data_IF_789092192562
#
_entry.id   IF_789092192562
#
_cell.length_a   1.000
_cell.length_b   1.000
_cell.length_c   1.000
_cell.angle_alpha   90.00
_cell.angle_beta   90.00
_cell.angle_gamma   90.00
#
_symmetry.space_group_name_H-M   'P 1'
#
loop_
_entity.id
_entity.type
_entity.pdbx_description
1 polymer ?
#
# COMPACT_ATOMS: atom_id res chain seq x y z
N UNK A 1 1.71 -16.92 -34.58
CA UNK A 1 1.63 -18.03 -35.66
C UNK A 1 1.31 -19.34 -35.22
N UNK A 2 1.66 -19.71 -33.93
CA UNK A 2 1.01 -20.82 -33.40
C UNK A 2 -0.48 -21.35 -32.80
N UNK A 3 -1.37 -20.25 -33.05
CA UNK A 3 -2.35 -20.09 -32.70
C UNK A 3 -3.02 -20.32 -34.36
N UNK A 4 -2.57 -20.07 -35.45
CA UNK A 4 -3.14 -19.87 -36.95
C UNK A 4 -3.09 -21.46 -37.19
N UNK A 5 -1.42 -21.84 -36.68
CA UNK A 5 -0.95 -23.14 -37.30
C UNK A 5 -2.30 -24.82 -36.10
N UNK A 6 -2.53 -24.16 -35.27
CA UNK A 6 -3.52 -24.92 -34.60
C UNK A 6 -4.50 -24.54 -35.01
N UNK A 7 -5.19 -24.02 -35.78
CA UNK A 7 -6.65 -23.47 -36.15
C UNK A 7 -6.78 -24.26 -37.56
N UNK A 8 -5.29 -23.93 -38.42
CA UNK A 8 -5.65 -25.00 -39.57
C UNK A 8 -5.58 -26.38 -39.61
N UNK A 9 -5.15 -27.17 -38.98
CA UNK A 9 -5.01 -28.29 -38.40
C UNK A 9 -6.21 -28.84 -37.21
N UNK A 10 -6.71 -27.98 -36.51
CA UNK A 10 -8.01 -28.29 -35.43
C UNK A 10 -8.70 -29.60 -35.37
N UNK A 11 -9.31 -30.45 -36.52
CA UNK A 11 -9.26 -31.49 -36.53
C UNK A 11 -8.83 -32.39 -36.27
N UNK A 12 -7.46 -32.36 -36.12
CA UNK A 12 -6.29 -33.31 -35.66
C UNK A 12 -5.98 -33.19 -34.13
N UNK A 13 -6.42 -32.48 -33.20
CA UNK A 13 -6.77 -31.99 -32.05
C UNK A 13 -8.01 -31.99 -31.35
N UNK A 14 -8.78 -33.32 -31.62
CA UNK A 14 -9.65 -33.59 -30.52
C UNK A 14 -9.62 -33.38 -29.42
N UNK A 15 -10.41 -32.30 -28.67
CA UNK A 15 -10.74 -31.95 -27.24
C UNK A 15 -9.81 -30.97 -26.64
N UNK A 16 -9.27 -30.27 -27.97
CA UNK A 16 -8.12 -29.01 -27.37
C UNK A 16 -9.09 -28.25 -27.95
N UNK A 17 -9.05 -26.61 -26.81
CA UNK A 17 -9.64 -25.70 -27.24
C UNK A 17 -8.53 -24.44 -26.94
N UNK A 18 -8.75 -23.46 -27.74
CA UNK A 18 -8.27 -22.03 -27.25
C UNK A 18 -8.86 -21.58 -26.49
N UNK A 19 -8.42 -21.03 -25.34
CA UNK A 19 -8.96 -19.78 -24.77
C UNK A 19 -8.18 -18.57 -24.20
N UNK A 20 -8.75 -17.63 -24.52
CA UNK A 20 -8.18 -16.07 -24.70
C UNK A 20 -8.22 -16.03 -23.06
N UNK A 21 -6.95 -15.58 -22.33
CA UNK A 21 -7.60 -15.11 -20.92
C UNK A 21 -6.74 -13.84 -20.98
N UNK A 22 -6.97 -12.70 -19.98
CA UNK A 22 -6.56 -11.84 -19.54
C UNK A 22 -5.97 -11.60 -18.33
N UNK A 23 -4.59 -11.36 -19.04
CA UNK A 23 -3.51 -11.43 -17.82
C UNK A 23 -3.11 -10.07 -17.55
N UNK A 24 -2.68 -9.53 -16.04
CA UNK A 24 -2.10 -8.19 -15.96
C UNK A 24 -0.56 -7.99 -15.77
N UNK A 25 0.12 -7.28 -16.68
CA UNK A 25 1.13 -6.79 -17.18
C UNK A 25 1.72 -5.84 -16.42
N UNK A 26 2.45 -5.41 -15.70
CA UNK A 26 3.36 -4.12 -14.65
C UNK A 26 4.45 -4.05 -15.08
N UNK A 27 4.48 -2.99 -15.98
CA UNK A 27 5.76 -2.74 -16.97
C UNK A 27 6.51 -2.03 -15.87
N UNK A 28 6.45 -1.33 -14.97
CA UNK A 28 7.50 -0.69 -14.24
C UNK A 28 7.71 -2.03 -13.44
N UNK A 29 7.32 -3.31 -12.92
CA UNK A 29 7.85 -4.00 -12.20
C UNK A 29 7.56 -3.80 -10.56
N UNK A 30 8.82 -3.09 -10.06
CA UNK A 30 8.38 -3.57 -8.70
C UNK A 30 8.36 -1.53 -8.39
N UNK A 31 8.30 -1.09 -9.10
CA UNK A 31 7.61 0.60 -8.44
C UNK A 31 6.33 0.65 -8.41
N UNK A 32 6.38 1.43 -7.62
CA UNK A 32 4.83 1.52 -6.55
C UNK A 32 3.99 0.42 -6.39
N UNK A 33 4.71 -0.93 -5.88
CA UNK A 33 4.40 -2.18 -6.09
C UNK A 33 3.27 -2.25 -4.91
N UNK A 34 3.51 -1.61 -3.79
CA UNK A 34 2.93 -1.44 -2.37
C UNK A 34 1.63 -0.89 -2.97
N UNK A 35 1.89 0.48 -3.58
CA UNK A 35 0.19 1.25 -3.92
C UNK A 35 -0.70 0.09 -4.84
N UNK A 36 -0.36 -0.11 -6.11
CA UNK A 36 -0.63 -0.80 -6.99
C UNK A 36 -1.51 -2.28 -6.31
N UNK A 37 -0.20 -2.47 -5.81
CA UNK A 37 -0.91 -3.95 -5.68
C UNK A 37 -0.80 -4.99 -6.52
N UNK A 38 -1.48 -6.65 -6.48
CA UNK A 38 -1.38 -6.87 -7.19
C UNK A 38 -2.94 -8.04 -7.25
N UNK A 39 -2.58 -9.05 -7.95
CA UNK A 39 -4.57 -9.70 -8.60
C UNK A 39 -3.43 -10.85 -8.34
N UNK A 40 -4.46 -11.67 -7.49
CA UNK A 40 -4.61 -13.26 -7.89
C UNK A 40 -5.72 -14.16 -7.93
N UNK A 41 -5.34 -15.47 -8.52
CA UNK A 41 -6.49 -16.11 -8.62
C UNK A 41 -7.50 -16.62 -7.53
N UNK A 42 -8.68 -16.75 -7.28
CA UNK A 42 -9.68 -16.39 -6.16
C UNK A 42 -9.95 -18.17 -5.71
N UNK A 43 -10.00 -18.39 -4.40
CA UNK A 43 -9.51 -19.65 -4.20
C UNK A 43 -10.91 -20.29 -4.13
N UNK A 44 -11.40 -21.94 -4.06
CA UNK A 44 -12.56 -22.27 -3.84
C UNK A 44 -13.35 -21.91 -3.22
N UNK A 45 -12.98 -21.32 -1.59
CA UNK A 45 -13.48 -21.02 -0.46
C UNK A 45 -14.40 -19.65 -0.95
N UNK A 46 -13.16 -18.66 -1.81
CA UNK A 46 -13.82 -17.40 -1.84
C UNK A 46 -14.73 -17.44 -3.15
N UNK A 47 -14.71 -18.72 -4.21
CA UNK A 47 -15.75 -18.43 -5.18
C UNK A 47 -16.60 -19.10 -4.61
N UNK A 48 -17.09 -19.74 -3.56
CA UNK A 48 -18.64 -20.14 -2.78
C UNK A 48 -19.69 -18.82 -3.03
N UNK A 49 -18.37 -17.69 -2.26
CA UNK A 49 -19.37 -16.14 -2.16
C UNK A 49 -18.98 -15.59 -3.27
N UNK A 50 -18.48 -15.50 -4.31
CA UNK A 50 -17.98 -14.48 -5.03
C UNK A 50 -18.77 -14.92 -6.64
N UNK A 51 -19.26 -16.28 -6.25
CA UNK A 51 -19.93 -16.48 -7.60
C UNK A 51 -21.15 -16.08 -8.01
N UNK A 52 -21.73 -15.45 -6.82
CA UNK A 52 -22.83 -15.02 -6.76
C UNK A 52 -22.84 -13.33 -6.97
N UNK A 53 -21.77 -12.65 -7.34
CA UNK A 53 -20.87 -11.47 -7.33
C UNK A 53 -20.80 -11.60 -9.32
N UNK A 54 -21.20 -12.69 -9.80
CA UNK A 54 -20.43 -13.38 -11.10
C UNK A 54 -19.02 -13.35 -11.07
N UNK A 55 -18.31 -13.89 -10.36
CA UNK A 55 -17.03 -14.77 -10.76
C UNK A 55 -17.16 -16.08 -11.16
N UNK A 56 -16.07 -16.56 -11.92
CA UNK A 56 -15.84 -17.68 -12.30
C UNK A 56 -14.75 -18.44 -11.24
N UNK A 57 -14.67 -19.27 -11.62
CA UNK A 57 -13.71 -20.67 -11.23
C UNK A 57 -12.21 -20.16 -11.50
N UNK A 58 -11.17 -19.79 -11.33
CA UNK A 58 -9.78 -19.05 -11.26
C UNK A 58 -9.88 -17.62 -12.01
N UNK A 59 -10.98 -16.92 -12.00
CA UNK A 59 -11.17 -15.27 -11.98
C UNK A 59 -9.91 -14.60 -11.06
N UNK A 60 -9.13 -13.93 -11.02
CA UNK A 60 -8.46 -12.49 -10.81
C UNK A 60 -9.46 -11.90 -10.26
N UNK A 61 -8.45 -11.99 -8.70
CA UNK A 61 -9.10 -10.47 -7.88
C UNK A 61 -7.72 -9.86 -7.70
N UNK A 62 -8.43 -8.81 -7.46
CA UNK A 62 -7.33 -7.93 -6.39
C UNK A 62 -7.09 -8.00 -5.17
N UNK A 63 -5.80 -8.23 -4.68
CA UNK A 63 -5.25 -8.59 -3.30
C UNK A 63 -5.22 -7.46 -2.79
N UNK A 64 -4.25 -6.53 -3.04
CA UNK A 64 -3.80 -5.24 -2.00
C UNK A 64 -4.37 -4.08 -3.00
N UNK A 65 -3.44 -3.16 -2.26
CA UNK A 65 -3.53 -1.49 -3.14
C UNK A 65 -4.48 -1.18 -4.08
N UNK A 66 -4.38 -0.66 -5.20
CA UNK A 66 -5.56 -0.12 -6.17
C UNK A 66 -6.42 -1.22 -6.53
N UNK A 67 -5.54 -2.30 -6.27
CA UNK A 67 -6.26 -3.55 -7.48
C UNK A 67 -7.18 -4.04 -6.29
N UNK A 68 -7.26 -3.77 -5.30
CA UNK A 68 -8.07 -4.31 -4.14
C UNK A 68 -9.26 -3.34 -4.30
N UNK A 69 -9.00 -1.97 -3.85
CA UNK A 69 -9.52 -1.05 -3.51
C UNK A 69 -10.53 -1.04 -4.77
N UNK A 70 -10.13 -0.63 -5.86
CA UNK A 70 -10.81 -0.41 -7.20
C UNK A 70 -11.48 -1.61 -8.15
N UNK A 71 -11.13 -2.52 -7.62
CA UNK A 71 -11.57 -4.16 -8.38
C UNK A 71 -12.99 -4.15 -8.56
N UNK A 72 -14.07 -3.64 -8.36
CA UNK A 72 -15.14 -3.58 -8.99
C UNK A 72 -15.03 -1.97 -9.96
N UNK A 73 -14.26 -1.86 -10.44
CA UNK A 73 -13.72 -1.03 -11.62
C UNK A 73 -12.58 -1.33 -12.76
N UNK A 74 -12.08 -2.06 -12.10
CA UNK A 74 -10.98 -2.68 -13.02
C UNK A 74 -11.25 -3.91 -13.17
N UNK A 75 -12.64 -4.88 -13.15
CA UNK A 75 -13.12 -6.05 -13.47
C UNK A 75 -14.31 -5.59 -14.52
N UNK A 76 -13.91 -6.31 -15.87
CA UNK A 76 -15.10 -6.07 -16.52
C UNK A 76 -16.32 -7.10 -15.91
N UNK A 77 -16.76 -7.28 -16.67
CA UNK A 77 -18.46 -8.30 -16.96
C UNK A 77 -18.06 -9.34 -17.97
N UNK A 78 -17.72 -10.95 -17.57
CA UNK A 78 -17.83 -11.56 -18.40
C UNK A 78 -19.10 -11.75 -19.26
N UNK A 79 -18.95 -12.24 -20.89
CA UNK A 79 -19.74 -12.18 -22.16
C UNK A 79 -20.51 -13.53 -21.46
N UNK A 80 -21.11 -13.73 -22.43
CA UNK A 80 -21.79 -15.42 -22.63
C UNK A 80 -22.49 -15.63 -24.11
N UNK A 81 -22.54 -16.92 -24.33
CA UNK A 81 -23.41 -17.03 -25.19
C UNK A 81 -24.45 -18.47 -24.81
N UNK A 82 -25.99 -18.14 -25.16
CA UNK A 82 -26.97 -19.32 -24.57
C UNK A 82 -26.74 -20.30 -25.85
N UNK A 83 -26.55 -21.37 -25.67
CA UNK A 83 -26.58 -22.70 -27.13
C UNK A 83 -27.68 -23.21 -26.26
N UNK A 84 -28.38 -23.83 -27.05
CA UNK A 84 -29.27 -25.36 -27.26
C UNK A 84 -28.59 -26.24 -27.67
N UNK A 85 -28.13 -27.22 -26.95
CA UNK A 85 -27.64 -28.50 -27.01
C UNK A 85 -28.68 -29.76 -27.07
N UNK A 86 -28.08 -31.02 -28.55
CA UNK A 86 -28.89 -31.82 -28.47
C UNK A 86 -28.50 -32.82 -27.00
N UNK A 87 -29.23 -34.13 -27.05
CA UNK A 87 -28.72 -34.56 -25.92
C UNK A 87 -27.08 -35.26 -26.23
N UNK A 88 -26.53 -35.60 -26.90
CA UNK A 88 -25.02 -35.67 -27.10
C UNK A 88 -24.25 -34.50 -27.49
N UNK A 89 -24.76 -33.24 -26.22
CA UNK A 89 -24.30 -31.86 -26.15
C UNK A 89 -23.90 -31.41 -27.43
N UNK A 90 -24.41 -31.39 -28.73
CA UNK A 90 -23.86 -31.25 -29.48
C UNK A 90 -24.89 -30.02 -30.14
N UNK A 91 -23.52 -28.18 -30.52
CA UNK A 91 -24.56 -27.27 -30.16
C UNK A 91 -25.27 -27.20 -31.52
N UNK A 92 -26.80 -26.89 -30.77
CA UNK A 92 -27.57 -26.91 -32.25
C UNK A 92 -28.17 -25.27 -32.94
N UNK A 93 -28.39 -24.81 -31.80
CA UNK A 93 -28.55 -23.07 -32.16
C UNK A 93 -28.03 -22.26 -31.24
N UNK A 94 -27.29 -21.01 -31.56
CA UNK A 94 -27.56 -19.76 -30.58
C UNK A 94 -28.86 -19.46 -30.52
N UNK A 95 -29.04 -19.20 -28.77
CA UNK A 95 -30.64 -18.64 -28.15
C UNK A 95 -30.00 -17.12 -28.21
N UNK A 96 -28.59 -16.35 -28.25
CA UNK A 96 -28.25 -15.01 -28.11
C UNK A 96 -27.15 -15.01 -27.20
N UNK A 97 -26.50 -13.84 -27.09
CA UNK A 97 -24.92 -13.51 -26.90
C UNK A 97 -25.15 -12.01 -26.53
N UNK A 98 -24.77 -12.51 -25.22
CA UNK A 98 -24.45 -11.07 -24.41
C UNK A 98 -22.52 -11.04 -24.08
N UNK A 99 -22.63 -9.83 -25.11
CA UNK A 99 -21.09 -9.01 -25.03
C UNK A 99 -20.25 -9.03 -23.81
N UNK A 100 -19.01 -9.44 -23.81
CA UNK A 100 -18.00 -8.94 -22.36
C UNK A 100 -17.74 -7.82 -22.08
N UNK A 101 -18.46 -6.85 -20.85
CA UNK A 101 -18.03 -5.51 -20.87
C UNK A 101 -16.41 -5.79 -20.26
N UNK A 102 -15.35 -4.98 -21.00
CA UNK A 102 -14.20 -4.31 -20.11
C UNK A 102 -14.06 -3.70 -19.15
N UNK A 103 -13.35 -3.76 -17.80
CA UNK A 103 -13.37 -2.94 -17.01
C UNK A 103 -12.68 -1.50 -17.49
N UNK A 104 -12.91 -0.69 -16.20
CA UNK A 104 -12.59 0.83 -16.18
C UNK A 104 -10.93 0.96 -15.77
N UNK A 105 -10.75 2.02 -16.84
CA UNK A 105 -9.58 2.68 -16.58
C UNK A 105 -9.18 3.72 -15.29
N UNK A 106 -8.04 3.79 -14.72
CA UNK A 106 -8.23 4.05 -13.34
C UNK A 106 -6.77 5.28 -13.56
N UNK A 107 -7.01 6.77 -13.34
CA UNK A 107 -5.91 7.24 -13.46
C UNK A 107 -5.20 7.91 -12.04
N UNK A 108 -4.51 7.55 -11.43
CA UNK A 108 -3.76 7.87 -10.11
C UNK A 108 -3.07 9.05 -10.13
N UNK A 109 -3.32 9.68 -9.07
CA UNK A 109 -2.63 10.94 -8.27
C UNK A 109 -1.08 10.51 -8.16
N UNK A 110 -0.25 9.52 -8.73
CA UNK A 110 0.80 9.46 -8.64
C UNK A 110 1.75 10.34 -9.74
N UNK A 111 2.84 10.63 -9.12
CA UNK A 111 3.42 11.17 -10.33
C UNK A 111 4.86 10.28 -10.78
N UNK A 112 4.67 10.06 -11.62
CA UNK A 112 5.59 8.46 -11.87
C UNK A 112 7.36 9.24 -11.67
N UNK A 113 7.92 10.58 -12.05
CA UNK A 113 9.27 11.25 -11.61
C UNK A 113 9.47 10.82 -10.09
N UNK A 114 8.03 11.16 -9.33
CA UNK A 114 8.46 11.54 -7.94
C UNK A 114 8.83 9.89 -7.63
N UNK A 115 7.96 9.05 -8.03
CA UNK A 115 7.62 7.84 -7.31
C UNK A 115 9.21 7.12 -7.36
N UNK A 116 9.71 7.40 -8.81
CA UNK A 116 11.32 6.92 -9.26
C UNK A 116 11.88 7.62 -8.21
N UNK A 117 12.08 8.67 -8.02
CA UNK A 117 12.82 9.40 -7.08
C UNK A 117 12.72 8.95 -5.12
N UNK A 118 11.62 8.66 -5.47
CA UNK A 118 11.01 8.08 -3.59
C UNK A 118 11.59 6.70 -3.52
N UNK A 119 11.53 5.73 -4.57
CA UNK A 119 11.97 4.23 -4.25
C UNK A 119 13.55 4.30 -4.78
N UNK A 120 14.87 5.45 -5.30
CA UNK A 120 15.47 5.13 -5.18
C UNK A 120 16.11 5.54 -4.28
N UNK A 121 15.83 7.47 -3.19
CA UNK A 121 16.19 7.08 -1.92
C UNK A 121 16.27 6.04 -1.22
N UNK A 122 14.97 5.13 -0.90
CA UNK A 122 15.23 4.00 -0.23
C UNK A 122 16.15 3.13 -0.54
N UNK A 123 16.83 2.84 -1.80
CA UNK A 123 17.13 2.11 -2.50
C UNK A 123 18.56 0.95 -1.36
N UNK A 124 19.17 1.89 -0.48
CA UNK A 124 19.73 1.43 0.27
C UNK A 124 20.02 0.73 1.58
N UNK A 125 18.57 1.24 1.72
CA UNK A 125 17.79 1.09 3.20
C UNK A 125 17.50 -0.11 3.51
N UNK A 126 17.42 -1.29 4.15
CA UNK A 126 17.06 -2.10 4.47
C UNK A 126 15.51 -2.52 5.11
N UNK A 127 15.24 -1.38 5.57
CA UNK A 127 13.56 -0.81 5.16
C UNK A 127 13.62 0.13 5.29
N UNK A 128 12.30 1.34 4.83
CA UNK A 128 11.98 2.66 4.99
C UNK A 128 10.34 2.72 4.22
N UNK A 129 9.95 3.84 4.27
CA UNK A 129 9.21 4.28 3.55
C UNK A 129 9.00 5.81 3.28
N UNK A 130 8.52 5.80 2.20
CA UNK A 130 8.70 7.64 1.62
C UNK A 130 7.62 8.09 0.77
N UNK A 131 6.85 8.99 1.68
CA UNK A 131 5.20 9.61 0.91
C UNK A 131 5.52 10.92 0.54
N UNK A 132 4.75 11.70 -0.57
CA UNK A 132 4.84 12.61 -0.95
C UNK A 132 3.27 12.71 -1.13
N UNK A 133 2.59 14.06 -0.95
CA UNK A 133 1.47 14.54 -0.15
C UNK A 133 1.82 16.29 -0.53
N UNK A 134 0.75 16.29 -2.01
CA UNK A 134 0.37 17.53 -1.91
C UNK A 134 -0.66 18.53 -0.59
N UNK A 135 -0.37 19.22 -0.15
CA UNK A 135 -0.81 19.53 0.95
C UNK A 135 -2.04 20.78 0.46
N UNK A 136 -2.45 21.30 -0.56
CA UNK A 136 -3.49 21.91 -0.86
C UNK A 136 -4.70 21.12 -1.28
N UNK A 137 -4.61 19.61 -1.45
CA UNK A 137 -5.42 19.06 -1.86
C UNK A 137 -5.44 17.58 -1.17
N UNK A 138 -4.74 16.99 -0.76
CA UNK A 138 -4.17 15.55 0.14
C UNK A 138 -3.95 14.60 -1.07
N UNK A 139 -3.84 15.15 -2.15
CA UNK A 139 -3.60 14.06 -2.98
C UNK A 139 -2.24 13.55 -2.83
N UNK A 140 -1.76 12.10 -3.00
CA UNK A 140 -0.70 11.44 -3.03
C UNK A 140 0.52 11.23 -4.29
N UNK A 141 1.48 12.20 -4.14
CA UNK A 141 2.28 11.79 -5.58
C UNK A 141 3.43 10.60 -5.93
N UNK A 142 3.52 10.55 -4.40
CA UNK A 142 4.60 9.18 -4.52
C UNK A 142 4.31 8.58 -3.07
N UNK A 143 4.28 7.30 -3.20
CA UNK A 143 4.40 6.20 -2.22
C UNK A 143 5.07 5.21 -2.15
N UNK A 144 6.35 4.98 -1.49
CA UNK A 144 7.20 4.14 -2.04
C UNK A 144 7.16 3.29 -0.14
N UNK A 145 7.40 1.92 -0.63
CA UNK A 145 7.58 1.34 0.85
C UNK A 145 8.77 0.02 0.67
N UNK A 146 9.79 -0.15 1.48
CA UNK A 146 11.15 -1.07 0.96
C UNK A 146 10.89 -1.76 2.13
N UNK A 147 11.65 -3.15 1.77
CA UNK A 147 11.56 -3.93 0.64
C UNK A 147 10.93 -3.60 -0.28
N UNK A 148 10.90 -3.99 -1.43
CA UNK A 148 9.65 -3.97 -2.60
C UNK A 148 10.02 -5.33 -3.21
N UNK A 149 9.27 -5.40 -4.00
CA UNK A 149 8.59 -6.89 -4.53
C UNK A 149 8.28 -6.57 -6.42
N UNK A 150 8.57 -7.22 -7.37
CA UNK A 150 7.79 -7.68 -8.78
C UNK A 150 7.00 -8.35 -8.74
N UNK A 151 5.67 -6.49 -8.99
CA UNK A 151 4.28 -7.23 -8.99
C UNK A 151 3.92 -8.29 -9.97
N UNK A 152 4.59 -8.23 -11.29
CA UNK A 152 4.80 -9.93 -12.28
C UNK A 152 5.30 -11.31 -11.64
N UNK A 153 5.65 -11.26 -10.10
CA UNK A 153 5.30 -12.12 -10.06
C UNK A 153 4.18 -13.17 -9.93
N UNK A 154 2.93 -11.98 -9.19
CA UNK A 154 2.14 -12.59 -9.03
C UNK A 154 1.02 -13.50 -10.53
N UNK A 155 1.60 -12.86 -11.54
CA UNK A 155 1.16 -13.09 -13.13
C UNK A 155 1.32 -14.20 -13.29
N UNK A 156 3.14 -14.51 -13.08
CA UNK A 156 3.72 -16.20 -13.64
C UNK A 156 2.85 -17.06 -13.20
N UNK A 157 2.78 -18.05 -14.38
CA UNK A 157 1.89 -19.24 -14.51
C UNK A 157 2.94 -19.70 -13.17
N UNK A 158 3.38 -20.03 -13.41
CA UNK A 158 5.37 -21.21 -12.48
C UNK A 158 6.13 -19.91 -11.46
N UNK A 159 6.27 -20.09 -10.51
CA UNK A 159 6.51 -19.19 -9.17
C UNK A 159 7.74 -19.94 -9.00
N UNK A 160 9.10 -19.85 -9.35
CA UNK A 160 10.19 -19.98 -8.56
C UNK A 160 10.44 -20.15 -6.69
N UNK A 161 10.65 -21.40 -6.59
CA UNK A 161 10.64 -21.59 -4.58
C UNK A 161 11.67 -20.96 -4.25
N UNK A 162 12.69 -20.59 -4.68
CA UNK A 162 13.43 -19.24 -4.53
C UNK A 162 12.35 -17.77 -4.21
N UNK A 163 11.92 -17.47 -5.48
CA UNK A 163 11.12 -16.26 -5.62
C UNK A 163 10.47 -16.22 -4.69
N UNK A 164 9.22 -17.15 -4.69
CA UNK A 164 8.34 -17.63 -3.57
C UNK A 164 8.75 -17.27 -2.16
N UNK A 165 10.04 -18.27 -1.41
CA UNK A 165 9.68 -18.18 0.02
C UNK A 165 11.02 -16.66 0.04
N UNK A 166 11.61 -16.27 -0.48
CA UNK A 166 11.67 -14.83 -0.47
C UNK A 166 10.46 -13.58 -0.05
N UNK A 167 9.79 -13.64 -1.04
CA UNK A 167 8.88 -13.18 -0.89
C UNK A 167 7.60 -13.08 0.34
N UNK A 168 6.94 -14.40 0.76
CA UNK A 168 6.46 -14.62 1.62
C UNK A 168 7.30 -14.70 2.99
N UNK A 169 8.41 -15.31 3.17
CA UNK A 169 9.09 -15.88 4.65
C UNK A 169 10.12 -15.46 4.70
N UNK A 170 10.51 -14.54 4.00
CA UNK A 170 11.72 -13.29 4.55
C UNK A 170 10.93 -12.70 5.09
N UNK A 171 12.62 -12.52 6.65
CA UNK A 171 12.28 -11.63 7.78
C UNK A 171 12.65 -10.04 7.17
N UNK A 172 13.13 -9.71 6.14
CA UNK A 172 12.73 -8.55 5.31
C UNK A 172 11.50 -7.89 5.34
N UNK A 173 10.27 -9.20 5.15
CA UNK A 173 8.79 -8.90 4.70
C UNK A 173 8.88 -7.85 3.48
N UNK A 174 9.04 -8.36 2.67
CA UNK A 174 8.87 -7.09 1.48
C UNK A 174 7.72 -6.99 1.10
N UNK A 175 6.35 -7.59 1.28
CA UNK A 175 4.99 -7.75 1.44
C UNK A 175 3.99 -6.77 1.71
N UNK A 176 5.23 -6.30 3.38
CA UNK A 176 4.81 -5.17 4.04
C UNK A 176 4.52 -3.83 3.49
N UNK A 177 3.49 -3.02 3.50
CA UNK A 177 3.48 -2.05 3.04
C UNK A 177 3.68 -1.06 4.28
N UNK A 178 5.44 -0.31 4.37
CA UNK A 178 5.46 0.34 5.39
C UNK A 178 4.75 1.68 5.76
N UNK A 179 4.45 2.26 4.62
CA UNK A 179 4.19 3.62 3.96
C UNK A 179 2.58 3.60 4.65
N UNK A 180 1.87 2.39 5.34
CA UNK A 180 0.58 2.66 5.42
C UNK A 180 0.48 1.45 7.24
N UNK A 181 1.89 1.96 8.06
CA UNK A 181 1.89 1.26 9.17
C UNK A 181 2.31 2.66 10.02
N UNK A 182 1.75 2.52 11.35
CA UNK A 182 2.20 3.15 12.48
C UNK A 182 3.11 3.00 13.38
N UNK A 183 3.99 4.55 12.90
CA UNK A 183 5.28 4.48 13.67
C UNK A 183 5.13 5.46 15.11
N UNK A 184 5.95 5.26 16.29
CA UNK A 184 5.84 6.01 17.08
C UNK A 184 6.79 7.53 17.00
N UNK A 185 6.18 8.59 16.91
CA UNK A 185 6.56 9.91 15.85
C UNK A 185 8.07 10.52 16.59
N UNK A 186 8.37 9.93 17.60
CA UNK A 186 9.65 10.30 18.26
C UNK A 186 9.38 12.22 18.24
N UNK A 187 10.42 12.58 18.18
CA UNK A 187 10.89 13.93 18.25
C UNK A 187 10.15 14.72 17.46
N UNK A 188 9.57 13.99 16.35
CA UNK A 188 8.53 15.09 15.69
C UNK A 188 7.28 15.31 16.03
N UNK A 189 6.77 14.84 17.27
CA UNK A 189 5.67 15.00 18.07
C UNK A 189 5.37 16.17 18.81
N UNK A 190 7.08 16.38 18.90
CA UNK A 190 7.17 17.89 19.77
C UNK A 190 6.58 19.03 18.91
N UNK A 191 6.48 19.43 18.20
CA UNK A 191 5.39 20.29 17.44
C UNK A 191 4.53 20.10 17.53
N UNK A 192 3.53 19.49 17.66
CA UNK A 192 2.78 19.17 18.30
C UNK A 192 2.34 19.59 19.79
N UNK A 193 3.51 19.17 20.58
CA UNK A 193 3.41 19.50 21.86
C UNK A 193 3.49 21.33 21.92
N UNK A 194 4.41 21.57 21.32
CA UNK A 194 4.54 22.76 20.87
C UNK A 194 3.24 23.95 20.63
N UNK A 195 2.43 23.45 19.89
CA UNK A 195 1.10 23.69 19.20
C UNK A 195 0.21 23.77 20.68
N UNK A 196 0.08 22.73 21.16
CA UNK A 196 -0.71 22.32 22.22
C UNK A 196 -0.31 23.74 23.83
N UNK A 197 1.00 23.96 23.64
CA UNK A 197 1.53 24.43 25.03
C UNK A 197 1.06 26.21 24.19
N UNK A 198 1.20 26.33 23.21
CA UNK A 198 0.88 27.74 22.93
C UNK A 198 -0.77 28.05 22.95
N UNK A 199 -1.32 27.67 22.25
CA UNK A 199 -3.19 27.55 22.17
C UNK A 199 -3.41 27.21 23.45
N UNK A 200 -3.00 26.25 24.36
CA UNK A 200 -3.83 26.48 25.99
C UNK A 200 -3.73 27.88 26.99
N UNK A 201 -2.51 28.93 26.08
CA UNK A 201 -1.84 29.69 27.13
C UNK A 201 -1.36 29.05 28.31
N UNK A 202 -1.03 28.37 28.48
CA UNK A 202 -0.33 28.20 29.63
C UNK A 202 0.98 28.14 29.24
N UNK A 203 1.65 27.82 28.17
CA UNK A 203 2.76 28.26 27.41
C UNK A 203 3.23 29.70 26.62
N UNK A 204 2.62 30.43 26.78
CA UNK A 204 2.87 31.11 25.29
C UNK A 204 4.12 31.33 24.42
N UNK A 205 4.15 31.83 23.42
CA UNK A 205 5.23 31.52 22.43
C UNK A 205 6.71 32.01 23.08
N UNK A 206 6.50 33.18 24.51
CA UNK A 206 7.52 34.16 24.58
C UNK A 206 8.05 32.88 25.91
N UNK A 207 7.66 31.60 26.42
CA UNK A 207 8.23 30.57 27.29
C UNK A 207 9.89 30.86 27.31
N UNK A 208 10.29 30.09 28.14
CA UNK A 208 11.53 30.06 28.57
C UNK A 208 11.45 29.34 29.72
N UNK A 209 12.12 27.80 29.24
CA UNK A 209 12.38 27.01 30.93
C UNK A 209 13.99 26.23 31.15
N UNK A 210 14.10 26.49 32.44
CA UNK A 210 15.31 25.42 32.60
C UNK A 210 14.98 24.01 32.12
N UNK A 211 15.93 23.57 31.16
CA UNK A 211 16.13 22.12 30.75
C UNK A 211 17.10 21.44 31.65
N UNK A 212 17.03 20.82 31.86
CA UNK A 212 17.38 19.85 32.91
C UNK A 212 18.20 18.07 32.68
N UNK A 213 19.18 17.38 32.80
CA UNK A 213 19.47 16.37 32.76
C UNK A 213 18.59 15.61 32.90
N UNK A 214 17.62 15.38 33.65
CA UNK A 214 16.22 14.79 33.55
C UNK A 214 15.44 15.77 33.96
N UNK A 215 14.22 14.99 34.26
CA UNK A 215 12.55 15.46 34.88
C UNK A 215 12.07 14.34 35.11
N UNK A 216 11.93 14.10 36.83
CA UNK A 216 11.60 13.16 37.42
C UNK A 216 9.86 12.65 37.76
N UNK A 217 9.51 11.89 37.35
CA UNK A 217 8.12 11.73 37.16
C UNK A 217 8.21 10.63 37.89
N UNK A 218 7.36 9.81 39.31
CA UNK A 218 7.26 8.90 39.67
C UNK A 218 8.53 8.42 40.29
N UNK A 219 8.87 7.17 40.04
CA UNK A 219 10.31 6.56 40.30
C UNK A 219 10.82 6.68 39.42
N UNK A 220 10.96 7.23 37.92
CA UNK A 220 11.32 7.38 36.45
C UNK A 220 12.49 8.38 36.45
N UNK A 221 13.34 8.69 35.51
CA UNK A 221 13.74 9.74 35.31
C UNK A 221 13.72 9.84 33.53
N UNK A 222 13.23 10.79 33.29
CA UNK A 222 13.05 11.24 31.59
C UNK A 222 14.01 12.34 31.14
N UNK A 223 15.24 11.45 30.55
CA UNK A 223 16.66 12.18 30.42
C UNK A 223 16.22 13.35 29.15
N UNK A 224 17.09 14.11 29.12
CA UNK A 224 17.85 15.04 27.90
C UNK A 224 18.80 13.63 27.08
N UNK A 225 18.86 13.93 25.84
CA UNK A 225 19.55 13.08 24.93
C UNK A 225 21.00 13.54 24.98
N UNK A 226 21.62 14.77 25.82
CA UNK A 226 22.67 15.32 25.87
C UNK A 226 23.16 15.16 27.49
N UNK A 227 22.81 14.20 28.38
CA UNK A 227 22.55 14.09 29.51
C UNK A 227 23.02 15.17 30.86
N UNK A 228 22.95 16.86 30.17
CA UNK A 228 23.65 17.38 30.74
C UNK A 228 21.74 18.95 30.73
N UNK A 229 21.61 19.39 29.98
CA UNK A 229 20.76 20.05 29.35
C UNK A 229 21.25 21.27 28.50
N UNK A 230 19.89 21.98 28.58
CA UNK A 230 21.04 23.34 27.39
C UNK A 230 20.87 24.82 28.05
N UNK A 231 20.42 24.64 29.35
CA UNK A 231 20.09 25.86 30.07
C UNK A 231 18.59 26.03 30.23
N UNK A 232 18.50 27.95 30.24
CA UNK A 232 17.22 28.40 30.26
C UNK A 232 16.93 28.52 28.35
N UNK A 233 16.25 28.15 27.67
CA UNK A 233 15.81 28.07 25.98
C UNK A 233 14.23 28.54 26.25
N UNK A 234 13.97 28.97 24.70
CA UNK A 234 12.55 28.85 24.61
C UNK A 234 12.20 27.82 23.33
N UNK A 235 11.21 28.21 22.90
CA UNK A 235 10.65 26.96 21.83
C UNK A 235 11.53 26.60 20.68
N UNK A 236 12.10 27.87 19.99
CA UNK A 236 13.07 28.25 18.83
C UNK A 236 14.21 27.07 18.91
N UNK A 237 15.15 27.26 20.06
CA UNK A 237 16.16 26.84 20.89
C UNK A 237 15.85 25.07 20.95
N UNK A 238 14.63 24.75 21.66
CA UNK A 238 14.01 23.82 22.12
C UNK A 238 13.84 22.71 20.94
N UNK A 239 13.32 22.98 20.09
CA UNK A 239 12.91 22.59 18.91
C UNK A 239 14.00 22.42 18.08
N UNK A 240 15.14 23.18 17.59
CA UNK A 240 16.46 23.29 17.27
C UNK A 240 17.09 22.17 17.34
N UNK A 241 17.39 22.51 18.91
CA UNK A 241 18.64 21.29 19.51
C UNK A 241 17.42 19.93 20.08
N UNK A 242 16.12 20.10 19.64
CA UNK A 242 15.28 19.08 20.34
C UNK A 242 15.38 18.71 21.82
N UNK A 243 15.49 19.13 22.13
CA UNK A 243 15.10 19.42 24.10
C UNK A 243 14.10 18.27 24.44
N UNK A 244 14.38 17.15 25.30
CA UNK A 244 13.20 16.33 25.19
C UNK A 244 12.55 17.10 27.12
N UNK A 245 13.31 17.39 27.67
CA UNK A 245 13.06 17.86 29.05
C UNK A 245 12.41 19.13 28.78
N UNK A 246 12.70 19.89 28.15
CA UNK A 246 11.72 21.23 27.72
C UNK A 246 10.30 20.87 27.53
N UNK A 247 10.15 19.71 26.36
CA UNK A 247 8.57 19.25 25.84
C UNK A 247 8.32 18.46 26.99
N UNK A 248 9.23 17.89 27.83
CA UNK A 248 8.22 17.09 28.76
C UNK A 248 7.54 18.14 29.74
N UNK A 249 8.39 19.32 30.27
CA UNK A 249 7.80 20.11 31.19
C UNK A 249 6.16 20.77 30.31
N UNK A 250 6.32 20.96 29.07
CA UNK A 250 5.31 21.51 28.46
C UNK A 250 4.08 20.17 28.40
N UNK A 251 4.03 19.35 28.32
CA UNK A 251 3.43 18.21 27.64
C UNK A 251 2.46 18.00 29.36
N UNK A 252 3.07 17.73 30.30
CA UNK A 252 2.89 17.54 31.93
C UNK A 252 1.90 18.98 32.26
N UNK A 253 2.41 20.13 31.75
CA UNK A 253 2.06 21.39 32.03
C UNK A 253 0.62 21.31 31.53
N UNK A 254 0.30 20.94 30.28
CA UNK A 254 -0.88 21.23 29.36
C UNK A 254 -1.72 19.87 29.25
N UNK A 255 -1.19 18.68 29.64
CA UNK A 255 -1.83 17.47 30.11
C UNK A 255 -2.84 16.87 28.62
N UNK A 256 -3.13 16.12 28.55
CA UNK A 256 -3.25 14.65 27.44
C UNK A 256 -5.11 14.99 26.45
N UNK A 257 -5.65 15.35 27.12
CA UNK A 257 -6.57 16.21 26.61
C UNK A 257 -6.35 17.68 25.90
N UNK A 258 -5.80 18.79 26.20
CA UNK A 258 -5.30 19.79 25.28
C UNK A 258 -4.63 18.80 23.76
N UNK A 259 -3.75 18.35 24.62
CA UNK A 259 -2.54 17.85 23.61
C UNK A 259 -3.30 17.16 22.13
N UNK A 260 -4.63 16.23 22.51
CA UNK A 260 -5.87 15.81 21.70
C UNK A 260 -6.70 16.20 21.04
N UNK A 261 -6.71 18.02 21.55
CA UNK A 261 -7.61 18.40 21.44
C UNK A 261 -7.43 19.28 19.52
#
# INVERSE_FOLDING_TARGET
EQIIKFKENEDKFLGIEILRTVKRDYPYKTLGAHALGYTSAITNSEFKILSRKGYRLNDLIGRTGVEAAYENYLRGEWGGEMIEVNANGIVQKSLGIKPPKKGKDITLTIDLSLQKIAEEVLQDKKGGAVIVMDPRDGAIRAIASRPTFDLNFFTKDFKPEKEYNNLFFSDSKPLFNRALNAYDPGSVWKIVTALAGMESGSFPAETKLQTLPCIVYGSQCFREHNDEGFGSIGYEDALRVSSNTFFYQIGYGVGVDEINR
#
